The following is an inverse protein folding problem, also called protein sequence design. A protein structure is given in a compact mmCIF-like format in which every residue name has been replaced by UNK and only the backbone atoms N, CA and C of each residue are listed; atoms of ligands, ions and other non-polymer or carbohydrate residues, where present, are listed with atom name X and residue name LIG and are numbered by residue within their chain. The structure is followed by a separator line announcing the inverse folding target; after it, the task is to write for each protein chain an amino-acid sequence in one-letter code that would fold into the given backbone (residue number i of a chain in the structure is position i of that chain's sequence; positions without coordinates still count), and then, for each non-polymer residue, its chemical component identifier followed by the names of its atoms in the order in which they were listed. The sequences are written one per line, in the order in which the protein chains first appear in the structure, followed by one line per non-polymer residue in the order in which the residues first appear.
data_IF_928685108448
#
_entry.id   IF_928685108448
#
_cell.length_a   1.000
_cell.length_b   1.000
_cell.length_c   1.000
_cell.angle_alpha   90.00
_cell.angle_beta   90.00
_cell.angle_gamma   90.00
#
_symmetry.space_group_name_H-M   'P 1'
#
loop_
_entity.id
_entity.type
_entity.pdbx_description
1 polymer ?
#
# COMPACT_ATOMS: atom_id res chain seq x y z
N UNK A 1 -0.39 13.65 -6.30
CA UNK A 1 -1.49 13.46 -7.59
C UNK A 1 -1.80 11.98 -7.55
N UNK A 2 -2.93 11.81 -8.55
CA UNK A 2 -3.06 10.67 -8.81
C UNK A 2 -2.06 10.11 -9.87
N UNK A 3 -1.97 8.93 -9.88
CA UNK A 3 -1.16 8.49 -11.03
C UNK A 3 -1.87 6.80 -11.16
N UNK A 4 -2.45 6.60 -12.63
CA UNK A 4 -2.45 5.33 -12.78
C UNK A 4 -1.58 4.36 -12.83
N UNK A 5 -1.74 3.29 -11.84
CA UNK A 5 -0.60 2.35 -11.54
C UNK A 5 -1.54 0.92 -11.72
N UNK A 6 -1.25 -0.06 -13.19
CA UNK A 6 -1.57 -1.35 -12.58
C UNK A 6 -1.06 -2.05 -13.07
N UNK A 7 0.35 -2.90 -12.82
CA UNK A 7 1.25 -3.67 -13.58
C UNK A 7 1.27 -5.22 -12.79
N UNK A 8 -0.25 -5.48 -12.63
CA UNK A 8 -0.97 -6.53 -12.44
C UNK A 8 -0.21 -7.51 -14.05
N UNK A 9 0.39 -8.71 -13.94
CA UNK A 9 1.00 -9.19 -15.49
C UNK A 9 0.04 -9.30 -16.48
N UNK A 10 -1.00 -9.67 -16.55
CA UNK A 10 -2.42 -9.72 -16.89
C UNK A 10 -3.58 -8.32 -17.24
N UNK A 11 -3.13 -7.35 -16.60
CA UNK A 11 -3.69 -6.20 -17.18
C UNK A 11 -5.16 -5.82 -16.21
N UNK A 12 -5.67 -7.12 -14.66
CA UNK A 12 -7.06 -7.13 -14.83
C UNK A 12 -7.01 -6.09 -13.66
N UNK A 13 -8.31 -5.49 -14.03
CA UNK A 13 -8.76 -4.25 -12.95
C UNK A 13 -9.36 -4.62 -11.95
N UNK A 14 -9.91 -5.29 -11.84
CA UNK A 14 -11.04 -6.03 -10.72
C UNK A 14 -10.78 -7.35 -10.21
N UNK A 15 -9.60 -7.27 -9.98
CA UNK A 15 -9.03 -8.27 -8.87
C UNK A 15 -8.63 -7.62 -7.37
N UNK A 16 -8.56 -8.46 -6.15
CA UNK A 16 -8.07 -8.20 -4.77
C UNK A 16 -6.94 -8.25 -4.57
N UNK A 17 -5.71 -7.49 -5.36
CA UNK A 17 -4.36 -7.24 -5.34
C UNK A 17 -3.88 -6.30 -5.11
N UNK A 18 -4.93 -5.49 -4.43
CA UNK A 18 -4.21 -3.88 -4.11
C UNK A 18 -2.77 -4.21 -2.83
N UNK A 19 -2.98 -5.20 -2.44
CA UNK A 19 -1.55 -5.60 -1.71
C UNK A 19 -0.46 -5.97 -2.17
N UNK A 20 -0.67 -6.45 -3.14
CA UNK A 20 0.62 -6.82 -3.97
C UNK A 20 1.13 -5.89 -4.70
N UNK A 21 0.10 -5.12 -5.69
CA UNK A 21 0.35 -4.05 -6.34
C UNK A 21 1.00 -2.59 -5.64
N UNK A 22 0.59 -2.25 -4.43
CA UNK A 22 1.44 -1.75 -3.26
C UNK A 22 2.31 -1.95 -2.79
N UNK A 23 2.69 -3.18 -2.85
CA UNK A 23 4.21 -3.54 -2.28
C UNK A 23 5.28 -3.33 -3.30
N UNK A 24 4.31 -4.08 -4.81
CA UNK A 24 5.38 -4.13 -5.78
C UNK A 24 5.73 -2.58 -6.09
N UNK A 25 5.11 -1.48 -6.05
CA UNK A 25 5.17 -0.27 -6.38
C UNK A 25 6.08 0.35 -5.27
N UNK A 26 5.88 0.12 -3.75
CA UNK A 26 6.99 0.50 -3.18
C UNK A 26 8.04 0.42 -2.63
N UNK A 27 8.60 -1.13 -3.36
CA UNK A 27 9.80 -1.86 -2.99
C UNK A 27 10.59 -1.89 -4.61
N UNK A 28 9.88 -1.36 -5.37
CA UNK A 28 10.43 -1.08 -6.34
C UNK A 28 10.73 -2.67 -7.62
N UNK A 29 10.10 -3.37 -7.38
CA UNK A 29 9.51 -4.59 -7.60
C UNK A 29 8.86 -4.81 -9.02
N UNK A 30 8.53 -6.35 -9.35
CA UNK A 30 7.54 -6.89 -10.45
C UNK A 30 6.38 -7.04 -9.18
N UNK A 31 4.89 -7.06 -10.39
CA UNK A 31 3.78 -7.64 -9.34
C UNK A 31 4.13 -8.90 -8.95
N UNK A 32 4.67 -9.83 -10.09
CA UNK A 32 5.12 -11.31 -9.10
C UNK A 32 6.07 -11.82 -7.96
N UNK A 33 6.64 -11.06 -8.52
CA UNK A 33 8.18 -10.89 -7.26
C UNK A 33 7.32 -10.21 -5.83
N UNK A 34 6.28 -9.24 -5.96
CA UNK A 34 5.94 -8.93 -4.69
C UNK A 34 4.71 -9.95 -4.48
N UNK A 35 4.04 -10.81 -4.99
CA UNK A 35 2.92 -11.43 -4.71
C UNK A 35 3.73 -12.83 -4.16
N UNK A 36 4.91 -13.03 -4.66
CA UNK A 36 5.42 -14.40 -4.08
C UNK A 36 6.14 -13.98 -2.55
N UNK A 37 6.79 -12.43 -2.57
CA UNK A 37 6.95 -12.32 -1.49
C UNK A 37 5.46 -12.82 0.35
N UNK A 38 4.88 -11.70 -0.35
CA UNK A 38 3.72 -12.18 0.33
C UNK A 38 2.57 -13.47 0.46
N UNK A 39 3.12 -14.26 -0.58
CA UNK A 39 2.24 -15.81 -0.72
C UNK A 39 3.39 -16.38 0.78
N UNK A 40 4.78 -16.25 0.19
CA UNK A 40 5.42 -16.98 1.53
C UNK A 40 5.51 -16.62 2.96
N UNK A 41 5.14 -14.74 2.95
CA UNK A 41 5.19 -14.63 4.15
C UNK A 41 3.82 -15.32 4.89
N UNK A 42 2.96 -15.50 4.03
CA UNK A 42 1.68 -15.20 4.27
C UNK A 42 1.72 -17.05 5.20
N UNK A 43 1.81 -17.98 4.16
CA UNK A 43 2.46 -19.69 4.68
C UNK A 43 2.85 -19.43 5.82
N UNK A 44 3.99 -18.85 5.74
CA UNK A 44 4.84 -19.03 7.38
C UNK A 44 3.88 -18.19 8.61
N UNK A 45 3.10 -17.52 8.63
CA UNK A 45 2.15 -16.86 9.63
C UNK A 45 0.81 -17.18 9.33
N UNK A 46 0.56 -18.09 8.53
CA UNK A 46 -0.52 -19.05 9.11
C UNK A 46 -1.80 -18.35 8.13
N UNK A 47 -1.42 -17.23 7.52
CA UNK A 47 -3.04 -16.46 6.99
C UNK A 47 -2.89 -15.81 5.79
N UNK A 48 -3.55 -15.10 5.36
CA UNK A 48 -3.84 -15.04 4.05
C UNK A 48 -2.96 -13.47 3.56
N UNK A 49 -2.99 -13.44 2.12
CA UNK A 49 -1.41 -12.39 1.40
C UNK A 49 -2.09 -11.07 1.80
N UNK A 50 -3.23 -10.57 2.24
CA UNK A 50 -3.74 -9.17 2.16
C UNK A 50 -3.51 -9.26 3.67
N UNK A 51 -3.50 -9.52 4.06
CA UNK A 51 -3.36 -10.01 6.29
C UNK A 51 -2.75 -8.54 6.45
N UNK A 52 -2.77 -7.62 7.45
CA UNK A 52 -2.24 -6.66 7.57
C UNK A 52 -0.63 -6.57 8.28
N UNK A 53 -1.03 -8.24 8.67
CA UNK A 53 0.44 -8.73 9.80
C UNK A 53 1.29 -9.30 8.36
N UNK A 54 0.99 -9.31 7.38
CA UNK A 54 1.56 -10.19 6.46
C UNK A 54 2.56 -8.79 5.45
N UNK A 55 1.95 -7.88 5.51
CA UNK A 55 1.97 -6.93 4.44
C UNK A 55 2.92 -6.03 5.79
N UNK A 56 2.90 -5.71 6.86
CA UNK A 56 4.07 -5.58 7.33
C UNK A 56 5.20 -5.97 7.87
N UNK A 57 4.93 -7.34 7.71
CA UNK A 57 6.07 -8.22 7.96
C UNK A 57 7.22 -7.91 6.62
N UNK A 58 6.99 -7.94 5.75
CA UNK A 58 7.31 -7.84 4.46
C UNK A 58 7.87 -6.91 4.45
N UNK A 59 6.91 -5.79 4.69
CA UNK A 59 7.54 -4.14 4.33
C UNK A 59 8.60 -3.67 5.01
N UNK A 60 8.52 -4.49 6.73
CA UNK A 60 9.61 -4.56 7.54
C UNK A 60 11.00 -5.05 7.38
N UNK A 61 10.86 -6.25 6.67
CA UNK A 61 12.28 -6.65 6.25
C UNK A 61 12.81 -5.75 4.97
N UNK A 62 12.13 -4.87 4.23
CA UNK A 62 12.13 -3.94 3.38
C UNK A 62 12.80 -3.09 3.84
N UNK A 63 13.25 -2.34 5.00
CA UNK A 63 13.06 -1.21 5.80
C UNK A 63 12.17 -0.20 5.87
N UNK A 64 10.91 -0.64 5.88
CA UNK A 64 9.68 0.54 6.72
C UNK A 64 9.27 -0.02 8.03
N UNK A 65 8.62 1.01 8.45
CA UNK A 65 8.43 0.61 9.68
C UNK A 65 7.37 1.41 9.14
N UNK A 66 6.09 0.95 10.64
CA UNK A 66 4.63 0.96 10.57
C UNK A 66 4.23 2.28 11.83
N UNK A 67 3.51 3.34 11.16
CA UNK A 67 3.16 4.21 11.83
C UNK A 67 1.59 4.43 11.59
N UNK A 68 1.04 4.80 13.07
CA UNK A 68 -0.38 4.63 13.21
C UNK A 68 -0.66 6.16 13.25
N UNK A 69 -1.76 6.69 12.37
CA UNK A 69 -2.34 7.87 12.16
C UNK A 69 -3.13 8.59 13.24
N UNK A 70 -2.69 9.67 13.94
CA UNK A 70 -3.58 10.53 15.12
C UNK A 70 -4.90 10.18 14.71
N UNK A 71 -5.32 9.63 15.79
CA UNK A 71 -7.23 9.26 15.74
C UNK A 71 -8.02 10.26 16.29
N UNK A 72 -7.32 11.47 16.05
CA UNK A 72 -8.12 13.01 15.99
C UNK A 72 -9.63 13.48 15.08
N UNK A 73 -9.24 12.63 14.05
CA UNK A 73 -10.37 12.50 13.30
C UNK A 73 -10.54 10.84 12.36
N UNK A 74 -11.23 10.49 12.17
CA UNK A 74 -11.18 9.32 11.51
C UNK A 74 -11.80 9.31 10.22
N UNK A 75 -12.40 9.88 9.32
CA UNK A 75 -12.88 10.17 8.06
C UNK A 75 -12.70 11.25 7.33
N UNK A 76 -12.00 12.35 8.27
CA UNK A 76 -11.01 13.55 7.60
C UNK A 76 -9.79 13.55 6.74
N UNK A 77 -8.87 12.87 6.75
CA UNK A 77 -7.77 12.35 6.40
C UNK A 77 -7.70 11.46 5.42
N UNK A 78 -7.26 12.13 3.49
CA UNK A 78 -8.12 11.34 2.96
C UNK A 78 -6.34 10.86 1.89
N UNK A 79 -6.24 9.65 1.40
CA UNK A 79 -5.01 9.45 0.63
C UNK A 79 -4.31 10.76 0.30
N UNK A 80 -5.40 11.70 -0.84
CA UNK A 80 -4.74 12.58 -1.35
C UNK A 80 -4.19 13.52 -0.40
N UNK A 81 -4.68 13.93 0.56
CA UNK A 81 -4.16 14.66 1.44
C UNK A 81 -2.94 14.48 2.28
N UNK A 82 -2.85 12.91 2.62
CA UNK A 82 -1.88 12.96 2.71
C UNK A 82 -0.57 12.56 1.72
N UNK A 83 -1.10 12.41 0.88
CA UNK A 83 -0.05 12.28 -0.68
C UNK A 83 0.61 14.16 -0.58
N UNK A 84 -0.66 15.13 -0.26
CA UNK A 84 0.12 16.27 -0.76
C UNK A 84 0.72 17.04 0.27
N UNK A 85 0.77 16.09 1.96
CA UNK A 85 1.34 17.10 3.10
C UNK A 85 2.47 15.94 3.23
N UNK A 86 2.88 15.05 1.95
CA UNK A 86 3.83 14.09 2.38
C UNK A 86 4.78 14.44 1.07
N UNK A 87 5.19 15.55 0.56
CA UNK A 87 5.90 15.81 -0.95
C UNK A 87 7.06 14.62 -1.36
N UNK A 88 7.68 14.42 -0.24
CA UNK A 88 9.23 13.46 -0.44
C UNK A 88 8.81 11.96 0.27
N UNK A 89 9.11 11.21 -0.09
CA UNK A 89 9.43 9.46 0.95
C UNK A 89 8.47 8.80 0.07
N UNK A 90 8.61 7.00 0.37
CA UNK A 90 7.71 6.25 0.47
C UNK A 90 6.93 5.74 1.09
N UNK A 91 5.51 5.56 1.04
CA UNK A 91 5.00 5.04 2.09
C UNK A 91 3.76 4.17 1.25
N UNK A 92 3.59 3.49 2.64
CA UNK A 92 2.19 2.62 2.01
C UNK A 92 1.23 2.90 3.19
N UNK A 93 0.17 3.23 2.10
CA UNK A 93 -0.66 3.84 3.29
C UNK A 93 -2.41 2.65 3.36
N UNK A 94 -2.44 2.14 4.47
CA UNK A 94 -3.68 1.69 4.67
C UNK A 94 -4.85 2.23 4.77
N UNK A 95 -6.25 1.77 4.04
CA UNK A 95 -7.49 2.03 4.53
C UNK A 95 -8.56 1.11 5.10
N UNK A 96 -9.86 1.55 5.11
CA UNK A 96 -10.62 0.36 5.63
C UNK A 96 -10.65 -1.16 5.09
N UNK A 97 -9.91 -1.05 3.71
CA UNK A 97 -10.68 -1.87 2.83
C UNK A 97 -9.32 -1.91 1.87
N UNK A 98 -8.89 -0.91 1.84
CA UNK A 98 -7.76 -1.03 0.66
C UNK A 98 -6.20 -0.17 0.81
N UNK A 99 -5.38 -0.56 0.47
CA UNK A 99 -4.04 -0.70 0.23
C UNK A 99 -2.98 0.22 -0.99
N UNK A 100 -2.81 1.45 -0.96
CA UNK A 100 -2.21 1.67 -1.70
C UNK A 100 -1.13 2.71 -1.56
N UNK A 101 0.15 2.66 -2.09
CA UNK A 101 1.59 3.28 -2.55
C UNK A 101 1.58 4.90 -3.14
N UNK A 102 2.06 5.81 -1.85
CA UNK A 102 2.43 6.84 -2.04
C UNK A 102 3.67 7.25 -2.01
N UNK A 103 4.47 7.92 -3.18
CA UNK A 103 5.82 8.35 -3.42
C UNK A 103 6.06 9.52 -3.82
N UNK A 104 7.00 10.13 -3.08
CA UNK A 104 6.89 11.61 -3.53
C UNK A 104 5.76 12.50 -3.95
N UNK A 105 4.78 12.88 -3.18
CA UNK A 105 3.41 13.26 -2.94
C UNK A 105 2.49 12.85 -4.36
N UNK A 106 3.08 11.68 -4.52
CA UNK A 106 2.11 10.32 -5.99
C UNK A 106 1.23 9.57 -5.32
N UNK A 107 0.49 9.49 -5.33
CA UNK A 107 -0.30 8.35 -5.26
C UNK A 107 -0.50 6.93 -6.17
N UNK A 108 -0.43 5.96 -6.19
CA UNK A 108 -0.30 5.13 -7.82
C UNK A 108 -1.28 4.07 -7.11
N UNK A 109 -2.19 3.72 -8.37
CA UNK A 109 -3.61 2.89 -8.18
C UNK A 109 -3.85 2.54 -9.02
N UNK A 110 -4.86 2.05 -9.89
CA UNK A 110 -5.55 0.97 -10.80
C UNK A 110 -6.91 2.12 -10.92
N UNK A 111 -7.34 2.67 -10.26
CA UNK A 111 -8.13 3.63 -9.86
C UNK A 111 -8.30 5.05 -9.30
N UNK A 112 -8.46 5.87 -9.09
CA UNK A 112 -8.45 7.36 -9.01
C UNK A 112 -9.00 7.34 -6.23
N UNK A 113 -8.02 6.64 -6.42
CA UNK A 113 -8.57 6.30 -4.59
C UNK A 113 -8.31 6.88 -3.57
N UNK A 114 -7.88 8.51 -3.95
CA UNK A 114 -7.62 9.47 -3.27
C UNK A 114 -8.54 10.10 -2.63
N UNK A 115 -9.79 9.60 -2.34
CA UNK A 115 -10.65 9.95 -1.16
C UNK A 115 -11.17 8.95 0.08
N UNK A 116 -9.91 7.73 0.05
CA UNK A 116 -10.33 6.83 0.88
C UNK A 116 -9.45 7.26 2.26
N UNK A 117 -10.05 7.05 3.42
CA UNK A 117 -9.52 7.80 4.82
C UNK A 117 -8.15 7.33 4.91
N UNK A 118 -7.17 7.66 5.60
CA UNK A 118 -6.00 6.84 6.18
C UNK A 118 -6.23 6.58 7.06
N UNK A 119 -5.77 5.20 7.86
CA UNK A 119 -6.13 5.03 8.85
C UNK A 119 -4.82 4.49 9.63
N UNK A 120 -3.58 4.30 8.54
CA UNK A 120 -1.96 3.87 8.85
C UNK A 120 -1.29 3.73 8.05
N UNK A 121 -0.26 4.06 7.74
CA UNK A 121 1.04 3.72 6.73
C UNK A 121 2.32 3.28 7.47
N UNK A 122 2.90 2.61 6.05
CA UNK A 122 4.24 2.58 6.78
C UNK A 122 5.37 3.05 5.87
N UNK A 123 6.17 3.47 6.17
CA UNK A 123 7.08 5.12 5.63
C UNK A 123 8.55 3.76 5.66
N UNK A 124 9.45 4.33 5.02
CA UNK A 124 10.69 4.38 4.60
C UNK A 124 11.84 5.50 4.20
#
# INVERSE_FOLDING_TARGET
MYVFFNNNPLGRKTVGDCSVRAVSKALGISWDEAHDLLADMSKKMGTIMNDNDVISAVLRMHGFYKENFPWTCRDCYTVREFARDNPIGTYVVGTGSHVVTVIDGNYYDSWPSGDESVLYFWVK
#
